data_IF_022708932561
#
_entry.id   IF_022708932561
#
_cell.length_a   1.000
_cell.length_b   1.000
_cell.length_c   1.000
_cell.angle_alpha   90.00
_cell.angle_beta   90.00
_cell.angle_gamma   90.00
#
_symmetry.space_group_name_H-M   'P 1'
#
loop_
_entity.id
_entity.type
_entity.pdbx_description
1 polymer ?
#
# COMPACT_ATOMS: atom_id res chain seq x y z
N UNK A 1 3.68 34.67 13.15
CA UNK A 1 2.33 34.04 13.94
C UNK A 1 2.98 33.43 15.21
N UNK A 2 2.26 33.23 16.43
CA UNK A 2 2.31 32.21 17.71
C UNK A 2 1.40 31.34 17.65
N UNK A 3 1.97 30.28 18.39
CA UNK A 3 1.16 29.14 18.30
C UNK A 3 -0.44 29.10 18.84
N UNK A 4 -1.72 28.97 18.24
CA UNK A 4 -2.80 29.31 18.85
C UNK A 4 -3.40 30.82 18.30
N UNK A 5 -2.94 31.30 17.53
CA UNK A 5 -2.65 32.68 17.07
C UNK A 5 -3.52 32.74 15.68
N UNK A 6 -4.51 33.38 15.13
CA UNK A 6 -5.06 33.13 13.59
C UNK A 6 -5.69 34.29 13.68
N UNK A 7 -5.71 34.37 11.88
CA UNK A 7 -5.43 36.12 11.06
C UNK A 7 -6.63 35.97 10.42
N UNK A 8 -7.73 36.75 9.77
CA UNK A 8 -8.68 36.70 8.53
C UNK A 8 -7.89 36.12 7.37
N UNK A 9 -8.23 35.67 6.31
CA UNK A 9 -7.94 35.62 5.13
C UNK A 9 -8.59 36.54 4.49
N UNK A 10 -7.63 37.55 3.41
CA UNK A 10 -8.05 38.35 2.69
C UNK A 10 -8.48 38.05 0.71
N UNK A 11 -7.71 36.95 0.64
CA UNK A 11 -7.78 36.35 -0.44
C UNK A 11 -8.73 35.22 -0.46
N UNK A 12 -9.42 35.22 -1.48
CA UNK A 12 -10.20 33.27 -1.67
C UNK A 12 -9.41 32.89 -2.32
N UNK A 13 -8.14 32.52 -2.61
CA UNK A 13 -7.04 32.01 -2.79
C UNK A 13 -5.79 32.15 -2.28
N UNK A 14 -5.30 30.90 -1.23
CA UNK A 14 -3.96 30.79 -0.65
C UNK A 14 -3.26 29.95 -0.88
N UNK A 15 -2.18 30.02 -0.87
CA UNK A 15 -0.69 28.88 -0.83
C UNK A 15 -0.29 29.04 0.79
N UNK A 16 0.12 27.75 0.77
CA UNK A 16 0.81 27.43 2.22
C UNK A 16 1.78 26.37 1.53
N UNK A 17 2.97 27.79 2.00
CA UNK A 17 4.51 26.42 1.75
C UNK A 17 5.23 26.39 2.94
N UNK A 18 5.52 25.32 3.11
CA UNK A 18 6.24 24.70 4.38
C UNK A 18 7.67 24.40 3.69
N UNK A 19 8.49 25.45 4.17
CA UNK A 19 9.96 25.06 4.30
C UNK A 19 11.03 24.41 5.47
N UNK A 20 11.53 23.86 5.55
CA UNK A 20 12.12 23.50 6.35
C UNK A 20 13.64 23.16 6.13
N UNK A 21 14.77 23.07 6.51
CA UNK A 21 16.22 23.02 6.49
C UNK A 21 16.74 21.24 5.71
N UNK A 22 15.63 20.23 5.98
CA UNK A 22 15.24 19.42 4.98
C UNK A 22 14.15 19.42 4.89
N UNK A 23 14.06 18.12 3.58
CA UNK A 23 12.53 17.54 2.70
C UNK A 23 11.41 17.59 3.94
N UNK A 24 10.98 18.25 2.96
CA UNK A 24 9.60 17.69 3.86
C UNK A 24 8.40 17.24 3.08
N UNK A 25 7.76 16.25 3.10
CA UNK A 25 6.56 15.50 2.26
C UNK A 25 5.04 16.85 3.05
N UNK A 26 4.34 17.33 2.29
CA UNK A 26 3.08 18.30 2.46
C UNK A 26 2.18 17.44 2.40
N UNK A 27 1.33 17.61 2.99
CA UNK A 27 -0.30 17.45 2.75
C UNK A 27 -1.56 18.18 3.48
N UNK A 28 -2.62 18.20 2.70
CA UNK A 28 -3.59 18.97 3.42
C UNK A 28 -4.98 18.38 3.43
N UNK A 29 -4.98 18.03 4.81
CA UNK A 29 -6.84 17.29 4.78
C UNK A 29 -8.25 17.97 4.91
N UNK A 30 -9.14 18.00 4.71
CA UNK A 30 -10.15 18.89 4.31
C UNK A 30 -11.51 17.63 5.34
N UNK A 31 -11.73 19.23 6.27
CA UNK A 31 -12.55 18.32 7.38
C UNK A 31 -13.62 18.85 7.71
N UNK A 32 -14.93 17.93 7.72
CA UNK A 32 -16.09 18.05 8.41
C UNK A 32 -16.20 19.13 9.73
N UNK A 33 -17.41 19.22 10.25
CA UNK A 33 -17.75 20.05 11.39
C UNK A 33 -17.44 18.96 12.38
N UNK A 34 -17.26 17.64 11.99
CA UNK A 34 -16.55 16.82 13.25
C UNK A 34 -15.46 16.31 13.56
N UNK A 35 -14.70 17.45 12.35
CA UNK A 35 -13.13 16.95 12.31
C UNK A 35 -12.62 16.27 11.86
N UNK A 36 -13.77 15.05 11.08
CA UNK A 36 -12.60 14.37 10.24
C UNK A 36 -13.15 14.16 8.79
N UNK A 37 -12.46 13.71 7.90
CA UNK A 37 -12.43 13.88 6.58
C UNK A 37 -13.87 12.83 6.25
N UNK A 38 -14.44 13.04 4.72
CA UNK A 38 -15.38 12.44 4.66
C UNK A 38 -15.11 10.97 3.77
N UNK A 39 -14.15 11.43 3.60
CA UNK A 39 -13.18 10.02 2.56
C UNK A 39 -11.75 10.18 2.55
N UNK A 40 -11.11 9.61 1.53
CA UNK A 40 -9.35 9.98 1.50
C UNK A 40 -9.63 10.87 -0.16
N UNK A 41 -10.85 11.00 -0.45
CA UNK A 41 -10.57 12.24 -1.67
C UNK A 41 -10.60 13.70 -0.50
N UNK A 42 -10.58 13.45 0.37
CA UNK A 42 -10.72 15.04 1.44
C UNK A 42 -9.26 14.95 1.89
N UNK A 43 -7.97 13.95 1.44
CA UNK A 43 -6.67 13.83 1.62
C UNK A 43 -5.68 14.07 0.91
N UNK A 44 -5.08 15.39 0.42
CA UNK A 44 -4.40 16.20 -0.63
C UNK A 44 -3.15 15.96 -0.51
N UNK A 45 -2.10 15.47 -1.17
CA UNK A 45 -0.68 14.88 -1.25
C UNK A 45 0.04 14.60 -2.72
N UNK A 46 1.55 14.01 -2.78
CA UNK A 46 1.93 14.22 -3.91
C UNK A 46 1.24 13.06 -4.66
N UNK A 47 1.02 12.16 -4.44
CA UNK A 47 0.03 11.16 -5.17
C UNK A 47 -1.51 11.69 -5.58
N UNK A 48 -1.86 12.13 -4.74
CA UNK A 48 -3.59 12.60 -4.65
C UNK A 48 -3.32 14.02 -5.39
N UNK A 49 -2.83 14.61 -5.88
CA UNK A 49 -2.09 16.08 -5.83
C UNK A 49 -3.92 17.10 -5.65
N UNK A 50 -4.58 16.91 -6.37
CA UNK A 50 -6.10 17.76 -6.22
C UNK A 50 -6.83 16.90 -5.80
N UNK A 51 -8.13 17.81 -5.06
CA UNK A 51 -9.11 17.83 -3.98
C UNK A 51 -9.74 19.00 -4.60
N UNK A 52 -11.35 18.89 -4.35
CA UNK A 52 -12.13 19.93 -4.42
C UNK A 52 -11.46 20.97 -3.75
N UNK A 53 -11.29 22.42 -4.06
CA UNK A 53 -11.05 23.67 -3.60
C UNK A 53 -9.09 23.34 -2.80
N UNK A 54 -8.61 22.19 -2.88
CA UNK A 54 -7.39 22.21 -2.45
C UNK A 54 -6.84 21.48 -3.51
N UNK A 55 -5.45 21.99 -3.40
CA UNK A 55 -4.33 20.88 -4.71
C UNK A 55 -2.76 20.80 -3.83
N UNK A 56 -2.00 20.02 -4.10
CA UNK A 56 -0.99 20.03 -3.87
C UNK A 56 -0.22 20.33 -5.12
N UNK A 57 0.89 21.32 -4.40
CA UNK A 57 2.26 21.70 -5.27
C UNK A 57 3.34 21.51 -5.27
N UNK A 58 4.21 20.30 -5.98
CA UNK A 58 5.55 20.04 -5.91
C UNK A 58 6.08 21.19 -5.90
N UNK A 59 7.22 21.65 -4.70
CA UNK A 59 8.18 22.82 -5.14
C UNK A 59 9.91 22.29 -6.46
N UNK A 60 9.47 20.90 -6.63
CA UNK A 60 10.13 20.42 -7.94
C UNK A 60 11.78 19.93 -7.20
N UNK A 61 12.04 20.35 -6.31
CA UNK A 61 13.32 19.95 -5.32
C UNK A 61 14.32 21.24 -5.38
N UNK A 62 13.47 22.24 -6.04
CA UNK A 62 14.43 23.87 -5.36
C UNK A 62 13.28 24.50 -4.86
N UNK A 63 12.32 24.52 -4.45
CA UNK A 63 11.07 25.23 -3.56
C UNK A 63 10.70 24.45 -2.38
N UNK A 64 9.97 25.00 -1.46
CA UNK A 64 9.03 23.67 -0.68
C UNK A 64 7.89 23.44 -1.44
N UNK A 65 7.48 22.15 -0.82
CA UNK A 65 5.93 21.85 -1.41
C UNK A 65 5.14 22.53 -0.80
N UNK A 66 3.80 22.84 -1.12
CA UNK A 66 2.47 23.66 -1.10
C UNK A 66 1.61 23.46 -1.35
N UNK A 67 0.20 23.54 -0.11
CA UNK A 67 -1.04 23.07 -0.63
C UNK A 67 -1.54 24.40 -0.87
N UNK A 68 -2.20 24.85 -1.94
CA UNK A 68 -2.78 25.69 -2.88
C UNK A 68 -4.34 25.33 -2.01
N UNK A 69 -5.21 26.57 -1.12
CA UNK A 69 -6.56 26.55 -0.94
C UNK A 69 -7.32 27.53 -1.64
N UNK A 70 -8.56 27.51 -2.40
CA UNK A 70 -9.68 27.82 -3.13
C UNK A 70 -9.98 28.00 -2.21
N UNK A 71 -10.81 28.65 -1.13
CA UNK A 71 -11.74 28.28 -0.39
C UNK A 71 -13.40 29.09 -0.91
N UNK A 72 -13.02 29.52 -1.84
CA UNK A 72 -14.47 29.98 -2.98
C UNK A 72 -14.73 28.02 -3.92
N UNK A 73 -14.10 27.60 -4.02
CA UNK A 73 -14.43 26.06 -4.41
C UNK A 73 -14.44 25.41 -3.59
N UNK A 74 -14.04 25.19 -2.24
CA UNK A 74 -14.27 23.95 -1.29
C UNK A 74 -15.44 23.58 -0.92
N UNK A 75 -15.88 22.29 -1.25
CA UNK A 75 -17.09 22.15 -0.43
C UNK A 75 -18.35 22.36 0.03
N UNK A 76 -19.25 22.52 0.10
CA UNK A 76 -20.11 22.51 1.03
C UNK A 76 -20.10 21.20 2.31
N UNK A 77 -20.16 21.57 3.66
CA UNK A 77 -19.74 20.52 4.96
C UNK A 77 -18.27 20.52 4.84
N UNK A 78 -17.59 21.24 4.09
CA UNK A 78 -15.48 21.42 4.80
C UNK A 78 -15.70 22.34 5.70
N UNK A 79 -15.50 22.57 6.74
CA UNK A 79 -15.10 23.81 7.70
C UNK A 79 -13.65 23.67 8.06
N UNK A 80 -12.53 22.60 7.77
CA UNK A 80 -11.11 23.36 8.44
C UNK A 80 -10.53 22.36 7.21
N UNK A 81 -9.44 23.10 6.94
CA UNK A 81 -8.49 22.42 6.01
C UNK A 81 -7.24 22.22 7.11
N UNK A 82 -6.30 21.39 7.36
CA UNK A 82 -4.84 21.22 8.15
C UNK A 82 -4.15 20.76 7.04
N UNK A 83 -3.08 21.55 6.91
CA UNK A 83 -2.07 21.37 6.37
C UNK A 83 -0.84 20.62 7.46
N UNK A 84 -0.38 19.58 7.15
CA UNK A 84 0.55 19.00 7.69
C UNK A 84 1.66 18.73 6.88
N UNK A 85 2.70 18.28 7.91
CA UNK A 85 4.02 18.19 7.25
C UNK A 85 4.97 16.67 8.02
N UNK A 86 5.54 15.99 7.60
CA UNK A 86 6.59 15.40 7.81
C UNK A 86 8.17 14.96 6.86
N UNK A 87 8.98 14.76 7.66
CA UNK A 87 10.41 14.39 7.23
C UNK A 87 10.15 13.15 6.25
N UNK A 88 10.76 13.05 4.51
CA UNK A 88 10.82 12.60 3.93
C UNK A 88 11.57 11.13 4.32
N UNK A 89 13.11 11.61 5.26
CA UNK A 89 13.68 10.37 5.52
C UNK A 89 13.01 9.56 6.71
N UNK A 90 12.90 8.20 6.35
CA UNK A 90 12.04 7.29 7.09
C UNK A 90 12.86 7.17 8.71
N UNK A 91 11.98 7.46 9.55
CA UNK A 91 12.10 7.62 11.01
C UNK A 91 13.19 8.75 11.66
N UNK A 92 13.04 10.04 10.35
CA UNK A 92 13.24 11.06 11.19
C UNK A 92 12.63 12.12 11.71
N UNK A 93 12.77 12.63 13.32
CA UNK A 93 12.30 13.65 13.45
C UNK A 93 12.16 14.86 13.49
N UNK A 94 11.24 15.84 13.98
CA UNK A 94 11.52 17.41 14.24
C UNK A 94 12.53 17.88 14.90
N UNK A 95 13.18 17.41 15.45
CA UNK A 95 14.51 17.23 16.45
C UNK A 95 15.23 17.95 16.06
N UNK A 96 15.03 19.51 16.09
CA UNK A 96 16.02 20.35 16.01
C UNK A 96 15.57 20.30 14.42
N UNK A 97 15.04 20.47 13.78
CA UNK A 97 14.25 21.29 12.68
C UNK A 97 13.19 21.77 13.06
N UNK A 98 13.39 23.49 11.96
CA UNK A 98 12.63 24.56 12.13
C UNK A 98 11.72 25.04 10.98
N UNK A 99 10.98 23.73 11.23
CA UNK A 99 10.05 24.10 9.58
C UNK A 99 9.09 25.24 9.84
N UNK A 100 9.15 25.82 8.54
CA UNK A 100 8.60 27.47 8.86
C UNK A 100 7.23 27.50 7.68
N UNK A 101 6.15 27.67 8.28
CA UNK A 101 4.91 27.42 7.14
C UNK A 101 4.88 29.17 6.87
N UNK A 102 4.74 29.30 5.49
CA UNK A 102 4.30 30.77 5.06
C UNK A 102 2.76 30.67 4.20
N UNK A 103 1.91 31.81 4.80
CA UNK A 103 0.51 31.46 3.96
C UNK A 103 0.57 32.86 3.04
N UNK A 104 0.68 32.72 1.85
CA UNK A 104 0.80 33.94 0.80
C UNK A 104 -0.59 33.79 -0.08
N UNK A 105 -1.33 34.90 -0.65
CA UNK A 105 -2.15 34.71 -1.29
C UNK A 105 -1.65 34.33 -2.95
N UNK A 106 -2.20 33.38 -3.20
CA UNK A 106 -2.13 32.48 -4.89
C UNK A 106 -2.14 33.50 -6.05
N UNK A 107 -2.64 34.45 -5.94
CA UNK A 107 -2.70 35.44 -7.27
C UNK A 107 -1.59 36.68 -7.39
N UNK A 108 -0.85 36.72 -6.19
CA UNK A 108 -0.18 38.11 -6.24
C UNK A 108 0.82 37.69 -5.76
N UNK A 109 1.24 36.50 -4.68
CA UNK A 109 2.39 35.82 -4.23
C UNK A 109 2.26 36.89 -3.12
N UNK A 110 1.47 37.50 -2.08
CA UNK A 110 1.72 38.97 -1.36
C UNK A 110 2.15 37.73 0.03
N UNK A 111 2.84 37.68 1.05
CA UNK A 111 2.74 37.07 2.48
C UNK A 111 1.27 37.37 3.32
N UNK A 112 0.85 36.28 3.82
CA UNK A 112 -0.26 36.78 4.75
C UNK A 112 0.12 36.58 5.73
N UNK A 113 0.49 35.55 6.42
CA UNK A 113 1.64 35.14 7.62
C UNK A 113 2.24 34.25 7.45
N UNK A 114 3.12 34.29 8.45
CA UNK A 114 4.63 33.16 8.57
C UNK A 114 4.13 32.97 10.01
N UNK A 115 4.82 31.40 10.03
CA UNK A 115 4.50 30.70 11.54
C UNK A 115 6.17 29.93 11.33
N UNK A 116 6.82 29.37 12.74
CA UNK A 116 7.91 28.29 12.83
C UNK A 116 7.46 28.56 14.50
N UNK A 117 6.97 26.82 14.28
CA UNK A 117 6.55 26.00 15.43
C UNK A 117 7.72 26.25 16.48
N UNK A 118 7.39 26.29 17.52
CA UNK A 118 8.50 26.44 18.77
C UNK A 118 8.58 25.03 19.30
N UNK A 119 9.77 24.48 19.64
CA UNK A 119 10.15 23.34 20.51
C UNK A 119 9.45 22.25 20.06
N UNK A 120 9.85 21.68 18.61
CA UNK A 120 9.91 20.73 18.06
C UNK A 120 10.78 19.35 18.62
N UNK A 121 10.29 18.13 18.78
CA UNK A 121 11.19 17.13 19.53
C UNK A 121 10.92 15.78 18.62
N UNK A 122 11.01 15.03 19.46
CA UNK A 122 11.03 13.78 18.68
C UNK A 122 9.51 13.34 17.67
N UNK A 123 8.93 14.22 17.43
CA UNK A 123 7.68 13.98 16.66
C UNK A 123 8.18 13.49 15.22
N UNK A 124 7.57 13.31 14.69
CA UNK A 124 7.44 12.39 12.99
C UNK A 124 6.85 12.99 12.17
N UNK A 125 5.92 13.88 12.54
CA UNK A 125 4.91 14.63 12.01
C UNK A 125 4.19 15.52 12.40
N UNK A 126 3.80 16.70 11.82
CA UNK A 126 3.38 17.89 12.19
C UNK A 126 2.06 18.64 11.78
N UNK A 127 1.01 18.81 12.35
CA UNK A 127 -0.21 19.66 11.90
C UNK A 127 0.58 21.04 12.01
N UNK A 128 0.59 22.00 10.91
CA UNK A 128 1.46 23.24 10.84
C UNK A 128 0.63 24.26 10.59
N UNK A 129 -0.37 24.19 10.40
CA UNK A 129 -1.39 25.46 9.79
C UNK A 129 -2.73 24.69 9.81
N UNK A 130 -3.69 25.29 9.90
CA UNK A 130 -5.38 25.51 9.61
C UNK A 130 -5.90 26.77 9.06
N UNK A 131 -6.70 25.96 7.94
CA UNK A 131 -7.61 27.17 7.36
C UNK A 131 -8.42 26.46 7.53
N UNK A 132 -9.44 27.67 8.38
CA UNK A 132 -10.90 27.23 8.54
C UNK A 132 -12.13 28.45 8.66
N UNK A 133 -13.07 27.78 8.43
CA UNK A 133 -14.61 28.74 8.45
C UNK A 133 -15.20 28.84 9.87
N UNK A 134 -15.30 30.30 10.13
CA UNK A 134 -16.44 30.47 10.88
C UNK A 134 -17.19 31.48 10.62
N UNK A 135 -18.06 31.67 11.26
CA UNK A 135 -18.97 32.83 11.38
C UNK A 135 -19.08 33.37 9.46
N UNK A 136 -18.83 32.44 8.53
CA UNK A 136 -18.88 32.74 7.25
C UNK A 136 -17.92 33.52 6.37
N UNK A 137 -16.31 33.35 7.34
CA UNK A 137 -15.34 34.23 6.86
C UNK A 137 -14.20 33.22 7.06
N UNK A 138 -13.21 32.90 6.15
CA UNK A 138 -12.23 32.20 6.26
C UNK A 138 -11.12 32.65 6.74
N UNK A 139 -10.50 31.93 7.63
CA UNK A 139 -9.29 32.17 9.02
C UNK A 139 -7.83 31.13 8.53
N UNK A 140 -7.10 31.81 8.73
CA UNK A 140 -5.68 30.60 8.89
C UNK A 140 -5.35 31.10 10.54
N UNK A 141 -4.74 29.87 11.41
CA UNK A 141 -4.76 29.02 12.57
C UNK A 141 -3.35 28.86 12.78
N UNK A 142 -2.32 29.50 13.34
CA UNK A 142 -0.87 28.86 13.44
C UNK A 142 -1.27 27.55 14.73
N UNK A 143 -1.08 26.43 14.09
CA UNK A 143 -1.13 25.13 15.73
C UNK A 143 0.59 25.02 15.68
N UNK A 144 1.49 24.34 15.19
CA UNK A 144 2.51 23.80 15.53
C UNK A 144 2.25 22.42 16.52
N UNK A 145 1.51 21.26 16.03
CA UNK A 145 1.36 20.51 17.19
C UNK A 145 2.37 19.29 16.07
N UNK A 146 2.99 18.81 17.37
CA UNK A 146 3.97 17.27 16.72
C UNK A 146 2.83 16.23 17.10
N UNK A 147 3.18 15.12 16.20
CA UNK A 147 2.65 13.67 16.19
C UNK A 147 3.69 13.01 16.39
N UNK A 148 4.13 12.08 18.10
CA UNK A 148 5.00 11.13 17.71
C UNK A 148 4.88 9.72 17.24
N UNK A 149 3.61 9.12 16.90
CA UNK A 149 3.30 8.54 16.04
C UNK A 149 3.10 8.61 14.50
N UNK A 150 3.80 10.04 13.85
CA UNK A 150 4.26 10.06 12.81
C UNK A 150 2.66 10.38 11.92
N UNK A 151 2.62 10.47 10.94
CA UNK A 151 1.24 10.88 9.62
C UNK A 151 0.22 9.96 9.92
N UNK A 152 0.67 8.76 10.48
CA UNK A 152 -0.33 7.68 10.93
C UNK A 152 -1.47 8.39 12.46
N UNK A 153 -0.67 9.24 13.25
CA UNK A 153 -1.02 9.92 14.33
C UNK A 153 -2.52 10.75 13.98
N UNK A 154 -1.60 11.24 13.14
CA UNK A 154 -2.75 12.76 12.36
C UNK A 154 -3.68 12.13 11.74
N UNK A 155 -3.37 10.95 10.83
CA UNK A 155 -4.84 10.28 9.90
C UNK A 155 -5.67 9.90 11.39
N UNK A 156 -5.57 9.03 12.24
CA UNK A 156 -5.95 8.55 13.04
C UNK A 156 -7.27 9.46 13.47
N UNK A 157 -6.59 10.64 14.21
CA UNK A 157 -6.80 11.43 14.35
C UNK A 157 -8.02 12.53 13.81
N UNK A 158 -8.45 12.10 12.08
CA UNK A 158 -8.59 13.11 11.13
C UNK A 158 -9.61 11.57 10.58
N UNK A 159 -9.74 10.77 10.89
CA UNK A 159 -10.21 9.63 10.48
C UNK A 159 -9.78 9.19 8.73
N UNK A 160 -8.60 9.34 8.75
CA UNK A 160 -8.02 8.56 7.70
C UNK A 160 -7.32 7.50 8.04
N UNK A 161 -7.13 6.29 7.73
CA UNK A 161 -5.84 5.32 7.39
C UNK A 161 -4.88 5.33 6.57
N UNK A 162 -3.87 5.85 7.19
CA UNK A 162 -2.53 5.81 6.54
C UNK A 162 -1.54 4.79 7.60
N UNK A 163 -1.17 3.98 6.95
CA UNK A 163 -0.35 2.76 6.76
C UNK A 163 1.25 3.45 6.47
N UNK A 164 1.96 3.43 7.41
CA UNK A 164 3.50 3.38 7.05
C UNK A 164 4.81 2.07 7.20
N UNK A 165 5.40 1.75 6.32
CA UNK A 165 6.26 1.13 6.37
C UNK A 165 7.04 0.80 8.02
N UNK A 166 6.86 -0.48 8.48
CA UNK A 166 7.28 -1.04 9.57
C UNK A 166 9.21 -0.76 9.64
N UNK A 167 9.54 0.04 10.78
CA UNK A 167 10.84 0.07 11.11
C UNK A 167 11.57 -1.29 11.30
N UNK A 168 12.77 -1.62 10.95
CA UNK A 168 13.56 -3.22 10.90
C UNK A 168 13.54 -3.55 12.66
N UNK A 169 12.92 -4.44 12.94
CA UNK A 169 13.20 -5.62 14.18
C UNK A 169 14.34 -6.04 13.97
N UNK A 170 15.28 -5.48 15.75
CA UNK A 170 16.12 -6.44 16.08
C UNK A 170 16.34 -7.30 16.25
N UNK A 171 17.53 -8.15 16.02
CA UNK A 171 17.35 -9.77 16.60
C UNK A 171 17.41 -10.24 17.40
N UNK A 172 16.73 -11.13 18.14
CA UNK A 172 16.54 -11.35 19.30
C UNK A 172 18.03 -12.80 19.84
N UNK A 173 18.76 -12.07 21.11
CA UNK A 173 19.56 -13.16 21.53
C UNK A 173 19.35 -14.31 22.01
N UNK A 174 19.86 -15.56 22.27
CA UNK A 174 19.36 -17.00 22.89
C UNK A 174 19.71 -17.01 24.21
N UNK A 175 18.99 -17.37 24.91
CA UNK A 175 18.55 -17.54 26.21
C UNK A 175 19.73 -18.79 26.57
N UNK A 176 20.64 -19.20 27.35
CA UNK A 176 20.65 -20.33 27.79
C UNK A 176 20.02 -21.08 28.91
N UNK A 177 20.10 -22.68 28.57
CA UNK A 177 18.86 -23.78 29.47
C UNK A 177 19.61 -24.49 30.95
N UNK A 178 19.05 -23.84 31.51
CA UNK A 178 19.39 -24.89 32.72
C UNK A 178 18.46 -25.94 32.93
N UNK A 179 19.27 -27.02 34.12
CA UNK A 179 18.34 -28.32 33.97
C UNK A 179 17.39 -28.73 35.18
N UNK A 180 16.18 -29.21 34.95
CA UNK A 180 15.72 -29.45 36.10
C UNK A 180 15.87 -30.66 37.22
N UNK A 181 15.67 -30.00 38.18
CA UNK A 181 15.44 -30.86 39.45
C UNK A 181 14.41 -31.85 39.76
N UNK A 182 14.56 -32.87 40.47
CA UNK A 182 13.51 -34.32 40.62
C UNK A 182 12.40 -33.95 41.23
N UNK A 183 10.97 -34.92 41.55
CA UNK A 183 9.94 -34.95 41.80
C UNK A 183 10.18 -35.22 43.71
N UNK A 184 9.20 -34.29 44.63
CA UNK A 184 8.86 -34.38 45.67
C UNK A 184 7.59 -34.76 45.50
N UNK A 185 6.55 -35.46 46.82
CA UNK A 185 5.39 -35.95 46.68
C UNK A 185 4.41 -34.94 47.18
N UNK A 186 3.00 -34.69 46.89
CA UNK A 186 2.27 -34.30 47.13
C UNK A 186 1.19 -33.67 48.79
N UNK A 187 0.98 -33.20 48.66
CA UNK A 187 -0.63 -33.03 49.89
C UNK A 187 -1.85 -32.35 49.05
N UNK A 188 -3.05 -32.87 49.31
CA UNK A 188 -4.33 -32.40 48.54
C UNK A 188 -4.70 -31.33 49.85
N UNK A 189 -5.36 -30.35 48.83
CA UNK A 189 -5.93 -29.24 49.40
C UNK A 189 -7.23 -28.74 48.23
N UNK A 190 -8.37 -28.52 48.77
CA UNK A 190 -9.75 -28.57 48.19
C UNK A 190 -10.01 -27.59 46.89
N UNK A 191 -10.98 -28.11 46.37
CA UNK A 191 -11.60 -27.34 44.69
C UNK A 191 -11.47 -25.91 44.80
N UNK A 192 -10.50 -25.10 44.35
CA UNK A 192 -11.68 -24.03 44.20
C UNK A 192 -12.20 -23.63 42.68
N UNK A 193 -13.52 -22.65 42.80
CA UNK A 193 -13.79 -22.41 41.55
C UNK A 193 -13.38 -21.85 39.81
N UNK A 194 -13.97 -22.37 39.01
CA UNK A 194 -13.60 -22.62 38.03
C UNK A 194 -13.15 -20.72 37.51
N UNK A 195 -11.82 -20.49 36.79
CA UNK A 195 -11.73 -19.36 36.36
C UNK A 195 -12.66 -18.68 34.84
N UNK A 196 -13.03 -17.59 34.37
CA UNK A 196 -13.18 -17.43 33.62
C UNK A 196 -12.17 -17.62 32.36
N UNK A 197 -12.95 -18.06 30.90
CA UNK A 197 -11.72 -17.98 29.67
C UNK A 197 -11.15 -16.71 29.28
N UNK A 198 -9.67 -17.30 29.65
CA UNK A 198 -8.72 -16.49 28.70
C UNK A 198 -9.32 -15.63 27.82
N UNK A 199 -9.25 -14.16 27.30
CA UNK A 199 -9.50 -13.52 26.12
C UNK A 199 -8.43 -13.74 24.47
N UNK A 200 -9.34 -14.61 23.77
CA UNK A 200 -7.96 -14.60 22.59
C UNK A 200 -7.03 -13.85 22.38
N UNK A 201 -5.43 -13.62 22.15
CA UNK A 201 -4.69 -12.74 21.64
C UNK A 201 -5.07 -12.03 20.50
N UNK A 202 -5.10 -10.68 20.56
CA UNK A 202 -5.20 -9.64 19.74
C UNK A 202 -4.54 -10.07 18.38
N UNK A 203 -4.88 -9.28 17.63
CA UNK A 203 -4.25 -9.76 16.02
C UNK A 203 -3.06 -8.96 15.97
N UNK A 204 -1.91 -9.84 15.52
CA UNK A 204 -0.66 -9.12 14.45
C UNK A 204 -0.89 -7.62 13.74
N UNK A 205 -0.42 -6.84 13.42
CA UNK A 205 -0.72 -5.20 12.99
C UNK A 205 -0.37 -5.74 11.25
N UNK A 206 -1.13 -5.43 10.72
CA UNK A 206 -1.71 -5.80 9.08
C UNK A 206 -1.11 -4.70 8.23
N UNK A 207 -0.36 -5.32 6.92
CA UNK A 207 0.57 -4.86 6.06
C UNK A 207 -0.50 -4.21 5.29
N UNK A 208 0.07 -3.09 5.04
CA UNK A 208 -0.33 -1.85 3.83
C UNK A 208 -1.59 -2.26 2.78
N UNK A 209 -2.65 -2.22 2.61
CA UNK A 209 -3.81 -2.13 2.17
C UNK A 209 -4.59 -1.45 1.33
N UNK A 210 -4.01 -0.84 0.02
CA UNK A 210 -4.20 -0.04 -1.03
C UNK A 210 -6.29 -0.35 -1.24
N UNK A 211 -6.73 0.49 -1.75
CA UNK A 211 -7.99 -0.47 -1.74
C UNK A 211 -8.90 -0.10 -3.10
N UNK A 212 -9.64 -1.01 -3.97
CA UNK A 212 -10.08 -0.39 -5.71
C UNK A 212 -10.95 0.46 -5.45
N UNK A 213 -10.72 1.25 -4.88
CA UNK A 213 -12.06 2.33 -5.43
C UNK A 213 -11.87 3.19 -6.49
N UNK A 214 -10.52 3.44 -6.87
CA UNK A 214 -10.33 4.76 -7.65
C UNK A 214 -9.90 3.78 -9.24
N UNK A 215 -10.51 3.52 -10.28
CA UNK A 215 -10.17 3.29 -11.71
C UNK A 215 -8.36 3.27 -11.86
N UNK A 216 -7.73 2.39 -12.47
CA UNK A 216 -6.51 1.92 -13.04
C UNK A 216 -5.63 2.17 -11.44
N UNK A 217 -5.66 1.34 -10.99
CA UNK A 217 -4.77 0.63 -9.97
C UNK A 217 -3.41 0.08 -10.22
N UNK A 218 -2.31 0.73 -10.57
CA UNK A 218 -1.05 -0.07 -11.10
C UNK A 218 -0.59 -0.22 -9.64
N UNK A 219 -0.26 -1.55 -9.20
CA UNK A 219 0.24 -1.32 -7.85
C UNK A 219 1.96 -1.83 -8.25
N UNK A 220 2.52 -1.16 -7.02
CA UNK A 220 4.63 -1.18 -6.95
C UNK A 220 4.38 -2.44 -6.18
N UNK A 221 6.07 -2.72 -6.36
CA UNK A 221 6.49 -3.81 -5.88
C UNK A 221 6.21 -4.01 -4.18
N UNK A 222 5.17 -5.17 -3.73
CA UNK A 222 5.64 -5.10 -2.09
C UNK A 222 4.00 -4.36 -1.79
N UNK A 223 3.17 -4.18 -2.90
CA UNK A 223 1.61 -3.36 -2.26
C UNK A 223 0.69 -3.82 -2.56
N UNK A 224 0.47 -4.17 -1.22
CA UNK A 224 -0.65 -5.16 -0.84
C UNK A 224 -2.25 -3.90 -1.53
N UNK A 225 -3.41 -4.91 -1.65
CA UNK A 225 -4.90 -4.40 -1.73
C UNK A 225 -5.61 -5.25 -1.50
N UNK A 226 -6.73 -4.76 -1.11
CA UNK A 226 -8.03 -5.57 -0.44
C UNK A 226 -8.58 -5.68 -2.12
N UNK A 227 -9.32 -7.22 -2.13
CA UNK A 227 -10.25 -7.07 -3.20
C UNK A 227 -11.48 -7.05 -3.17
N UNK A 228 -11.76 -6.27 -1.75
CA UNK A 228 -13.20 -5.93 -1.53
C UNK A 228 -13.39 -4.44 -1.09
N UNK A 229 -14.81 -3.95 -2.04
CA UNK A 229 -15.57 -2.81 -1.74
C UNK A 229 -16.62 -2.57 -0.84
N UNK A 230 -16.62 -1.48 -0.04
CA UNK A 230 -17.94 -1.11 0.92
C UNK A 230 -18.74 -2.36 1.01
N UNK A 231 -17.67 -3.65 1.46
CA UNK A 231 -18.81 -4.70 2.43
C UNK A 231 -19.32 -5.65 1.04
N UNK A 232 -18.77 -5.75 0.32
CA UNK A 232 -18.93 -6.90 -1.04
C UNK A 232 -17.66 -7.49 -1.86
N UNK A 233 -17.54 -8.88 -1.95
CA UNK A 233 -16.63 -8.91 -2.72
C UNK A 233 -16.62 -8.63 -4.11
N UNK A 234 -15.50 -7.35 -4.45
CA UNK A 234 -15.18 -7.04 -5.80
C UNK A 234 -14.83 -8.21 -6.87
N UNK A 235 -13.89 -8.75 -6.50
CA UNK A 235 -13.00 -9.46 -7.58
C UNK A 235 -13.73 -11.32 -6.96
N UNK A 236 -14.57 -11.25 -8.11
CA UNK A 236 -15.83 -13.07 -7.90
C UNK A 236 -14.14 -13.88 -8.95
N UNK A 237 -13.24 -13.25 -9.73
CA UNK A 237 -12.26 -13.51 -10.70
C UNK A 237 -11.45 -12.82 -11.51
N UNK A 238 -10.21 -13.41 -11.48
CA UNK A 238 -8.74 -12.83 -11.57
C UNK A 238 -8.16 -13.50 -13.19
N UNK A 239 -7.56 -12.70 -13.57
CA UNK A 239 -7.38 -13.01 -15.16
C UNK A 239 -5.34 -12.31 -14.94
N UNK A 240 -4.82 -13.42 -14.95
CA UNK A 240 -3.52 -13.55 -15.32
C UNK A 240 -2.99 -13.39 -16.57
N UNK A 241 -2.73 -11.94 -17.08
CA UNK A 241 -1.90 -12.24 -18.76
C UNK A 241 -0.33 -12.19 -18.59
N UNK A 242 0.03 -13.34 -19.20
CA UNK A 242 1.47 -13.16 -19.90
C UNK A 242 1.43 -12.53 -21.27
N UNK A 243 2.45 -11.84 -21.73
CA UNK A 243 2.91 -11.45 -23.30
C UNK A 243 3.64 -11.37 -23.78
N UNK A 244 4.39 -11.44 -24.60
CA UNK A 244 5.80 -11.10 -24.90
C UNK A 244 6.23 -11.44 -26.67
N UNK A 245 7.48 -10.87 -26.95
CA UNK A 245 7.37 -10.77 -28.88
C UNK A 245 8.44 -12.44 -28.67
N UNK A 246 8.17 -12.51 -29.64
CA UNK A 246 8.95 -13.61 -30.25
C UNK A 246 10.52 -13.16 -30.53
N UNK A 247 11.27 -14.07 -30.68
CA UNK A 247 12.79 -13.89 -30.90
C UNK A 247 13.04 -13.29 -32.38
N UNK A 248 13.62 -12.71 -32.27
CA UNK A 248 13.81 -11.36 -33.77
C UNK A 248 14.95 -12.25 -34.80
N UNK A 249 16.09 -12.93 -33.75
CA UNK A 249 16.97 -14.01 -34.00
C UNK A 249 16.96 -14.68 -33.09
N UNK A 250 16.66 -16.10 -33.56
CA UNK A 250 17.59 -17.19 -32.24
C UNK A 250 16.61 -18.24 -32.41
N UNK A 251 16.71 -18.86 -30.79
CA UNK A 251 15.40 -20.04 -30.30
C UNK A 251 14.41 -19.11 -30.19
N UNK A 252 13.21 -20.13 -30.50
CA UNK A 252 11.76 -19.79 -29.63
C UNK A 252 11.79 -19.58 -28.02
N UNK A 253 11.09 -18.22 -27.92
CA UNK A 253 11.01 -18.01 -26.21
C UNK A 253 9.42 -18.98 -25.83
N UNK A 254 9.99 -19.41 -24.85
CA UNK A 254 8.83 -19.79 -24.29
C UNK A 254 8.68 -19.79 -22.86
N UNK A 255 7.79 -18.85 -22.59
CA UNK A 255 7.56 -18.12 -21.35
C UNK A 255 6.16 -18.60 -20.79
N UNK A 256 6.28 -19.70 -19.20
CA UNK A 256 4.94 -20.40 -18.95
C UNK A 256 4.42 -19.25 -18.02
N UNK A 257 3.35 -18.67 -18.04
CA UNK A 257 2.12 -18.40 -17.16
C UNK A 257 2.00 -19.66 -15.88
N UNK A 258 2.09 -19.48 -14.34
CA UNK A 258 1.32 -20.88 -13.49
C UNK A 258 0.64 -19.61 -12.24
N UNK A 259 -0.11 -20.36 -12.06
CA UNK A 259 -0.48 -20.14 -10.70
C UNK A 259 -0.48 -21.38 -9.46
N UNK A 260 0.33 -21.19 -8.73
CA UNK A 260 0.60 -22.47 -7.45
C UNK A 260 -0.74 -21.62 -5.86
N UNK A 261 -1.46 -22.88 -5.55
CA UNK A 261 -2.10 -23.23 -4.72
C UNK A 261 -1.76 -23.55 -3.63
N UNK A 262 -2.28 -22.64 -2.71
CA UNK A 262 -1.47 -23.19 -1.28
C UNK A 262 -2.64 -23.22 0.42
N UNK A 263 -2.43 -24.13 0.88
CA UNK A 263 -2.95 -24.75 2.32
C UNK A 263 -2.37 -23.28 3.65
N UNK A 264 -3.40 -23.27 4.44
CA UNK A 264 -3.24 -22.80 5.77
C UNK A 264 -1.79 -22.79 6.35
N UNK A 265 -1.09 -24.21 6.25
CA UNK A 265 0.23 -23.77 6.96
C UNK A 265 1.40 -23.92 5.60
N UNK A 266 0.86 -23.39 3.99
CA UNK A 266 1.76 -23.12 3.61
C UNK A 266 2.26 -24.08 2.56
N UNK A 267 1.18 -25.28 2.79
CA UNK A 267 1.39 -26.57 2.04
C UNK A 267 1.33 -26.00 0.59
N UNK A 268 1.70 -26.89 -0.03
CA UNK A 268 1.11 -26.91 -1.87
C UNK A 268 0.08 -28.04 -1.82
N UNK A 269 -0.61 -26.85 -2.77
CA UNK A 269 -2.19 -28.18 -2.48
C UNK A 269 -2.40 -28.61 -3.83
N UNK A 270 -2.01 -27.52 -5.23
CA UNK A 270 -1.72 -27.75 -6.49
C UNK A 270 -1.01 -26.97 -7.21
N UNK A 271 -0.99 -26.81 -8.71
CA UNK A 271 -0.22 -25.83 -9.47
C UNK A 271 -0.69 -25.77 -10.72
N UNK A 272 -1.76 -24.84 -11.49
CA UNK A 272 -2.02 -24.41 -12.89
C UNK A 272 -0.61 -23.82 -13.75
N UNK A 273 -0.55 -24.77 -14.53
CA UNK A 273 0.83 -24.15 -15.46
C UNK A 273 0.04 -24.95 -17.24
N UNK A 274 0.74 -24.54 -18.36
CA UNK A 274 0.41 -25.36 -19.61
C UNK A 274 0.56 -27.14 -19.73
N UNK A 275 0.96 -27.81 -18.28
CA UNK A 275 0.98 -29.12 -18.34
C UNK A 275 -0.15 -29.70 -17.57
N UNK A 276 -1.04 -28.86 -16.90
CA UNK A 276 -2.37 -29.06 -15.51
C UNK A 276 -2.83 -27.69 -16.06
N UNK A 277 -3.77 -28.07 -17.18
CA UNK A 277 -4.45 -26.81 -17.56
C UNK A 277 -5.78 -26.34 -16.66
N UNK A 278 -6.30 -27.28 -15.93
CA UNK A 278 -7.47 -27.25 -14.89
C UNK A 278 -6.80 -27.89 -13.34
N UNK A 279 -7.22 -27.03 -12.20
CA UNK A 279 -6.98 -27.38 -10.70
C UNK A 279 -8.40 -27.06 -9.95
N UNK A 280 -8.34 -27.56 -8.79
CA UNK A 280 -9.14 -27.11 -7.51
C UNK A 280 -10.69 -26.81 -8.38
N UNK A 281 -10.99 -28.17 -8.99
CA UNK A 281 -12.14 -28.64 -9.35
C UNK A 281 -12.97 -27.60 -10.87
N UNK A 282 -11.86 -26.89 -11.07
CA UNK A 282 -11.55 -26.39 -12.60
C UNK A 282 -12.28 -24.43 -11.66
N UNK A 283 -12.21 -24.44 -10.31
CA UNK A 283 -11.61 -23.04 -10.12
C UNK A 283 -10.55 -22.49 -10.86
N UNK A 284 -9.89 -22.79 -11.05
CA UNK A 284 -8.23 -22.09 -11.40
C UNK A 284 -8.06 -23.11 -13.09
N UNK A 285 -7.68 -22.00 -14.35
CA UNK A 285 -7.88 -22.58 -15.74
C UNK A 285 -7.05 -21.85 -16.27
N UNK A 286 -6.07 -22.56 -17.02
CA UNK A 286 -5.19 -21.96 -18.08
C UNK A 286 -5.67 -22.09 -19.67
N UNK A 287 -5.22 -20.92 -20.11
CA UNK A 287 -5.79 -20.94 -21.77
C UNK A 287 -5.49 -22.10 -22.53
N UNK A 288 -3.90 -22.43 -22.25
CA UNK A 288 -2.76 -23.07 -23.09
C UNK A 288 -1.66 -22.98 -23.45
N UNK A 289 -0.76 -23.61 -23.76
CA UNK A 289 0.86 -23.16 -24.33
C UNK A 289 0.45 -22.37 -25.22
N UNK A 290 1.27 -21.01 -25.36
CA UNK A 290 2.15 -20.74 -25.83
C UNK A 290 3.45 -20.59 -26.48
N UNK A 291 4.14 -21.31 -27.27
CA UNK A 291 5.49 -21.96 -27.04
C UNK A 291 6.63 -21.00 -28.43
N UNK A 292 5.73 -19.57 -28.29
CA UNK A 292 6.31 -18.28 -29.15
C UNK A 292 5.80 -17.49 -29.28
N UNK A 293 5.08 -16.71 -28.42
CA UNK A 293 4.68 -15.36 -28.62
C UNK A 293 3.89 -14.71 -29.66
N UNK A 294 3.61 -15.27 -30.60
CA UNK A 294 2.86 -14.89 -32.19
C UNK A 294 1.48 -14.72 -31.38
N UNK A 295 1.54 -13.07 -31.78
CA UNK A 295 0.00 -12.72 -31.44
C UNK A 295 -0.01 -11.16 -31.10
N UNK A 296 -0.81 -10.62 -30.34
CA UNK A 296 -0.99 -9.50 -29.54
C UNK A 296 -1.65 -9.38 -28.51
N UNK A 297 -1.26 -9.09 -27.56
CA UNK A 297 -1.98 -8.69 -26.02
C UNK A 297 -1.06 -10.17 -25.16
N UNK A 298 -2.08 -11.43 -24.59
CA UNK A 298 -1.98 -11.91 -23.53
C UNK A 298 -1.84 -13.41 -24.26
N UNK A 299 -0.47 -13.34 -24.79
CA UNK A 299 -0.21 -14.80 -25.13
C UNK A 299 -0.51 -15.83 -24.09
N UNK A 300 -0.72 -16.37 -23.11
CA UNK A 300 -0.83 -16.72 -22.02
C UNK A 300 -1.93 -16.10 -21.08
N UNK A 301 -2.52 -16.91 -20.87
CA UNK A 301 -4.02 -16.78 -19.51
C UNK A 301 -3.81 -18.16 -18.21
N UNK A 302 -3.95 -17.08 -17.12
CA UNK A 302 -4.63 -17.58 -15.91
C UNK A 302 -6.01 -17.22 -15.73
N UNK A 303 -7.12 -17.98 -15.47
CA UNK A 303 -8.50 -17.47 -15.20
C UNK A 303 -8.76 -17.99 -14.08
N UNK A 304 -8.76 -17.38 -12.47
CA UNK A 304 -9.34 -17.83 -11.16
C UNK A 304 -10.63 -17.63 -10.68
N UNK A 305 -11.53 -18.56 -10.24
CA UNK A 305 -12.78 -17.89 -9.51
C UNK A 305 -12.35 -18.15 -8.21
N UNK A 306 -12.31 -16.82 -7.68
CA UNK A 306 -11.84 -17.21 -6.23
C UNK A 306 -13.12 -16.88 -5.30
N UNK A 307 -14.62 -17.14 -5.84
CA UNK A 307 -15.84 -17.65 -5.29
C UNK A 307 -15.73 -19.09 -5.06
N UNK A 308 -15.06 -19.54 -6.23
CA UNK A 308 -15.02 -21.50 -6.05
C UNK A 308 -14.05 -21.91 -5.64
N UNK A 309 -13.34 -21.15 -5.08
CA UNK A 309 -12.05 -21.90 -4.61
C UNK A 309 -12.08 -22.29 -3.24
N UNK A 310 -12.05 -23.60 -3.10
CA UNK A 310 -12.28 -24.29 -1.60
C UNK A 310 -11.49 -23.79 0.17
N UNK A 311 -12.23 -24.18 0.94
CA UNK A 311 -11.85 -22.94 1.98
C UNK A 311 -10.41 -24.07 2.45
N UNK A 312 -9.97 -25.19 2.32
CA UNK A 312 -8.43 -25.34 1.92
C UNK A 312 -7.59 -24.28 1.38
N UNK A 313 -7.99 -23.87 0.47
CA UNK A 313 -7.05 -22.81 -0.70
C UNK A 313 -7.14 -21.83 0.31
N UNK A 314 -6.20 -21.43 0.97
CA UNK A 314 -5.61 -19.96 1.61
C UNK A 314 -4.91 -19.02 1.33
N UNK A 315 -4.03 -19.39 0.04
CA UNK A 315 -2.93 -18.65 -0.59
C UNK A 315 -2.84 -18.90 -2.02
N UNK A 316 -2.30 -17.85 -2.91
CA UNK A 316 -2.44 -18.57 -4.34
C UNK A 316 -1.10 -17.39 -4.55
N UNK A 317 -0.03 -17.87 -5.18
CA UNK A 317 0.50 -17.56 -6.04
C UNK A 317 1.33 -17.25 -7.27
N UNK A 318 0.99 -16.20 -7.97
CA UNK A 318 1.56 -16.51 -10.09
C UNK A 318 2.74 -15.91 -9.83
N UNK A 319 2.99 -16.85 -10.88
CA UNK A 319 4.52 -16.73 -11.29
C UNK A 319 4.87 -16.98 -12.60
N UNK A 320 5.91 -16.64 -13.47
CA UNK A 320 6.17 -16.65 -14.67
C UNK A 320 7.85 -17.28 -15.01
N UNK A 321 8.25 -18.50 -15.97
CA UNK A 321 9.44 -18.76 -16.04
C UNK A 321 8.87 -18.93 -17.32
N UNK A 322 10.44 -18.96 -17.51
CA UNK A 322 11.28 -19.16 -18.77
C UNK A 322 11.75 -20.32 -18.91
N UNK A 323 10.71 -21.55 -19.72
CA UNK A 323 11.20 -22.80 -20.07
C UNK A 323 12.31 -23.22 -20.66
N UNK A 324 12.66 -22.26 -21.76
CA UNK A 324 13.67 -22.41 -22.66
C UNK A 324 14.52 -21.76 -21.93
N UNK A 325 14.79 -20.85 -20.88
CA UNK A 325 15.97 -20.76 -20.11
C UNK A 325 16.76 -19.10 -20.60
N UNK A 326 16.02 -18.57 -21.32
CA UNK A 326 16.33 -17.58 -21.40
C UNK A 326 16.11 -16.34 -20.08
N UNK A 327 17.21 -15.48 -20.28
CA UNK A 327 16.64 -14.68 -19.23
C UNK A 327 15.68 -13.70 -19.84
N UNK A 328 14.79 -13.17 -18.86
CA UNK A 328 14.23 -12.04 -18.75
C UNK A 328 14.80 -10.59 -19.69
N UNK A 329 15.94 -10.11 -19.34
CA UNK A 329 16.72 -9.69 -20.15
C UNK A 329 17.11 -9.57 -21.68
N UNK A 330 16.68 -11.28 -21.93
CA UNK A 330 17.04 -11.64 -23.51
C UNK A 330 15.85 -11.41 -24.56
N UNK A 331 14.35 -11.30 -23.46
CA UNK A 331 13.07 -11.20 -24.44
C UNK A 331 12.20 -9.93 -24.15
N UNK A 332 12.29 -9.38 -25.93
CA UNK A 332 11.57 -8.27 -25.91
C UNK A 332 10.01 -8.12 -25.42
N UNK A 333 9.77 -6.96 -25.08
CA UNK A 333 8.73 -6.30 -24.74
C UNK A 333 8.01 -7.73 -23.67
N UNK A 334 8.75 -8.34 -23.47
CA UNK A 334 8.03 -9.43 -22.20
C UNK A 334 7.26 -8.19 -21.30
N UNK A 335 6.39 -8.92 -20.94
CA UNK A 335 5.24 -8.35 -19.40
C UNK A 335 4.25 -9.85 -18.38
N UNK A 336 3.92 -9.12 -17.67
CA UNK A 336 2.37 -9.85 -17.07
C UNK A 336 1.90 -8.74 -16.62
N UNK A 337 0.89 -9.66 -16.41
CA UNK A 337 -0.56 -8.23 -15.41
C UNK A 337 -1.21 -9.41 -14.45
N UNK A 338 -2.25 -8.99 -14.07
CA UNK A 338 -3.45 -9.53 -13.24
C UNK A 338 -4.56 -8.69 -13.43
N UNK A 339 -5.65 -8.73 -13.80
CA UNK A 339 -6.50 -7.90 -14.22
C UNK A 339 -8.06 -8.54 -13.42
N UNK A 340 -8.79 -8.02 -13.29
CA UNK A 340 -10.38 -8.23 -12.77
C UNK A 340 -10.88 -8.13 -14.05
N UNK A 341 -11.20 -10.25 -13.67
CA UNK A 341 -12.00 -10.62 -15.00
C UNK A 341 -13.63 -9.84 -15.32
N UNK A 342 -14.04 -9.30 -14.28
CA UNK A 342 -15.30 -8.81 -14.41
C UNK A 342 -15.92 -7.09 -15.20
N UNK A 343 -14.18 -6.61 -14.70
CA UNK A 343 -14.26 -4.86 -15.28
C UNK A 343 -13.15 -4.77 -16.44
N UNK A 344 -12.22 -5.92 -16.61
CA UNK A 344 -10.94 -5.48 -16.93
C UNK A 344 -10.12 -4.70 -16.73
N UNK A 345 -9.90 -4.01 -15.28
CA UNK A 345 -9.12 -3.63 -14.85
C UNK A 345 -7.97 -3.90 -14.88
N UNK A 346 -6.78 -3.48 -15.09
CA UNK A 346 -5.66 -3.87 -15.10
C UNK A 346 -5.25 -3.64 -13.56
N UNK A 347 -4.98 -4.69 -12.38
CA UNK A 347 -4.94 -4.42 -10.98
C UNK A 347 -3.56 -4.36 -10.79
N UNK A 348 -2.49 -4.94 -11.56
CA UNK A 348 -1.03 -4.86 -11.12
C UNK A 348 -0.75 -5.27 -12.86
N UNK A 349 0.58 -5.08 -13.48
CA UNK A 349 1.90 -5.35 -14.40
C UNK A 349 3.25 -5.45 -14.30
N UNK A 350 4.30 -5.83 -14.43
CA UNK A 350 5.22 -5.73 -14.41
C UNK A 350 5.51 -6.01 -15.89
N UNK A 351 6.50 -4.82 -16.21
CA UNK A 351 7.25 -5.07 -17.46
C UNK A 351 8.80 -5.86 -17.35
N UNK A 352 8.91 -7.00 -18.12
CA UNK A 352 9.58 -8.23 -17.42
C UNK A 352 10.93 -7.78 -18.37
N UNK A 353 10.88 -7.00 -19.53
CA UNK A 353 12.30 -6.99 -20.44
C UNK A 353 13.20 -6.12 -19.69
N UNK A 354 14.16 -5.95 -20.02
CA UNK A 354 15.38 -5.66 -19.26
C UNK A 354 15.25 -5.56 -17.80
N UNK A 355 14.36 -6.30 -17.01
CA UNK A 355 14.15 -6.48 -15.26
C UNK A 355 15.39 -7.13 -15.04
N UNK A 356 15.63 -8.32 -14.50
CA UNK A 356 16.58 -8.69 -14.08
C UNK A 356 17.10 -10.08 -15.26
N UNK A 357 18.69 -10.48 -14.33
CA UNK A 357 19.10 -11.41 -15.69
C UNK A 357 18.72 -12.69 -14.94
N UNK A 358 17.31 -13.07 -14.73
CA UNK A 358 17.05 -14.47 -14.08
C UNK A 358 15.64 -15.03 -15.09
N UNK A 359 15.01 -16.09 -14.52
CA UNK A 359 14.25 -17.20 -15.47
C UNK A 359 13.45 -17.47 -14.81
N UNK A 360 12.80 -16.55 -13.94
CA UNK A 360 11.76 -17.02 -13.34
C UNK A 360 11.33 -15.50 -12.16
N UNK A 361 9.65 -15.33 -11.82
CA UNK A 361 9.80 -13.80 -11.23
C UNK A 361 8.18 -14.82 -10.48
N UNK A 362 8.16 -14.01 -9.29
CA UNK A 362 6.83 -14.29 -8.73
C UNK A 362 6.17 -13.01 -8.76
N UNK A 363 4.95 -12.62 -9.34
CA UNK A 363 4.37 -11.69 -9.64
C UNK A 363 3.80 -10.94 -8.60
N UNK A 364 2.57 -11.93 -8.18
CA UNK A 364 1.70 -11.02 -6.91
C UNK A 364 1.29 -12.61 -6.30
N UNK A 365 0.97 -12.63 -5.15
CA UNK A 365 0.24 -13.12 -4.20
C UNK A 365 -1.27 -13.09 -3.88
N UNK A 366 -1.81 -13.76 -3.66
CA UNK A 366 -3.33 -13.53 -2.87
C UNK A 366 -3.58 -14.37 -1.74
N UNK A 367 -3.84 -13.58 -0.54
CA UNK A 367 -3.94 -14.55 0.72
C UNK A 367 -5.18 -14.09 1.24
N UNK A 368 -6.39 -15.45 1.34
CA UNK A 368 -7.43 -15.42 1.77
C UNK A 368 -7.21 -15.15 3.36
N UNK A 369 -7.94 -13.89 3.94
CA UNK A 369 -8.24 -13.19 5.41
C UNK A 369 -9.44 -14.38 5.88
N UNK A 370 -8.75 -14.40 7.21
CA UNK A 370 -10.12 -14.64 8.39
C UNK A 370 -11.13 -14.53 8.15
N UNK A 371 -11.56 -13.33 7.71
CA UNK A 371 -12.74 -12.52 6.99
C UNK A 371 -13.61 -13.14 5.97
N UNK A 372 -12.22 -14.00 5.37
CA UNK A 372 -12.95 -14.60 4.01
C UNK A 372 -12.70 -13.81 2.57
N UNK A 373 -12.45 -13.05 2.89
CA UNK A 373 -11.69 -11.54 1.96
C UNK A 373 -10.51 -12.02 1.49
N UNK A 374 -9.99 -11.62 -0.06
CA UNK A 374 -8.89 -11.94 -0.34
C UNK A 374 -7.95 -10.86 -0.37
N UNK A 375 -7.33 -10.28 -0.03
CA UNK A 375 -5.82 -9.45 -0.34
C UNK A 375 -4.76 -9.68 -1.75
N UNK A 376 -4.63 -8.97 -2.17
CA UNK A 376 -3.16 -9.53 -3.41
C UNK A 376 -2.14 -8.31 -2.63
N UNK A 377 -1.07 -9.05 -2.92
CA UNK A 377 0.14 -8.35 -2.78
C UNK A 377 0.70 -8.64 -4.11
N UNK A 378 1.57 -7.29 -4.45
CA UNK A 378 2.59 -7.32 -5.31
C UNK A 378 4.11 -7.39 -5.47
N UNK A 379 4.76 -9.00 -5.69
CA UNK A 379 5.94 -9.12 -4.88
C UNK A 379 7.17 -8.77 -6.19
N UNK A 380 6.63 -9.28 -7.54
CA UNK A 380 8.11 -8.86 -8.10
C UNK A 380 9.55 -9.11 -7.75
N UNK A 381 9.33 -10.80 -7.13
CA UNK A 381 10.87 -11.17 -6.47
C UNK A 381 11.24 -12.00 -7.79
N UNK A 382 12.46 -11.60 -8.67
CA UNK A 382 13.11 -12.53 -9.50
C UNK A 382 13.74 -13.80 -8.43
N UNK A 383 13.50 -15.37 -9.38
CA UNK A 383 13.96 -16.26 -9.14
C UNK A 383 14.95 -17.23 -9.72
N UNK A 384 15.92 -17.83 -9.77
CA UNK A 384 16.71 -18.59 -10.52
C UNK A 384 15.81 -19.75 -10.77
N UNK A 385 14.80 -20.26 -11.54
CA UNK A 385 14.17 -21.30 -11.80
C UNK A 385 13.24 -21.22 -13.15
N UNK A 386 13.28 -22.24 -13.59
CA UNK A 386 13.03 -22.73 -15.04
C UNK A 386 11.40 -23.37 -15.00
N UNK A 387 11.30 -23.90 -13.81
CA UNK A 387 9.90 -24.41 -13.91
C UNK A 387 8.62 -24.17 -12.45
N UNK A 388 7.30 -23.97 -12.88
CA UNK A 388 6.70 -24.45 -11.60
C UNK A 388 6.99 -25.06 -10.23
N UNK A 389 7.68 -26.58 -10.42
CA UNK A 389 8.03 -27.05 -9.53
C UNK A 389 9.52 -26.69 -8.43
N UNK A 390 10.15 -25.81 -9.18
CA UNK A 390 10.80 -25.07 -8.55
C UNK A 390 10.58 -23.68 -8.15
N UNK A 391 9.36 -23.43 -8.62
CA UNK A 391 8.86 -22.45 -7.79
C UNK A 391 7.75 -22.26 -6.45
N UNK A 392 7.63 -23.80 -6.40
CA UNK A 392 6.78 -24.34 -5.23
C UNK A 392 7.02 -23.40 -3.41
N UNK A 393 8.52 -24.00 -3.42
CA UNK A 393 9.23 -23.70 -2.01
C UNK A 393 9.36 -21.73 -2.01
N UNK A 394 10.11 -21.23 -3.16
CA UNK A 394 10.08 -19.64 -2.89
C UNK A 394 9.08 -19.20 -2.56
N UNK A 395 7.63 -19.51 -3.63
CA UNK A 395 6.22 -19.13 -3.35
C UNK A 395 5.55 -19.81 -2.44
N UNK A 396 6.01 -20.32 -1.65
CA UNK A 396 5.33 -20.36 -0.04
C UNK A 396 5.92 -19.78 1.23
N UNK A 397 7.31 -19.51 0.59
CA UNK A 397 8.27 -18.15 1.33
C UNK A 397 7.84 -16.81 1.51
N UNK A 398 6.89 -16.61 0.19
CA UNK A 398 6.33 -15.46 0.19
C UNK A 398 4.84 -15.31 0.55
N UNK A 399 4.13 -16.39 0.93
CA UNK A 399 3.06 -16.33 1.58
C UNK A 399 3.51 -16.56 3.13
#
# INVERSE_FOLDING_TARGET
MTPGSNIPLSAARVTVDVAAPVRLDVSGLLLTADGKVRSDDDFIFYNQPTGQGVTYRSGGGSAPDAIVVDTSAVPPGIEKIVVTASPDAAGQTFQGIEPTATIRNADDNAVLATFTPPQLGTETALVIVEVYLRNGAWKARAVGQGYSNGLAGIATDFGVTVEEPAAPATPPQPQAVTPPPPPAAAPTMPAAPPAPPAAPPAPAPGTGKINLDKGRVSLQKNQTVSLVKGGRPVLSQVKMGLGWEPAYRGKDIDLDASVIAYGPQRNHIDSCYFGKLSIVNGAIKHSGDNLTGEGGGDDEVIVVDLGRLPQEVSGLVFTVNSFSGQKFTEVAKAYCRLIDAASGEELVRFDLTSAEPQTGVMMAKLIRQYSGEWEMTAIGDFVKSRTVRGMVKPAAQAL
#
